data_IF_074988020276
#
_entry.id   IF_074988020276
#
_cell.length_a   1.000
_cell.length_b   1.000
_cell.length_c   1.000
_cell.angle_alpha   90.00
_cell.angle_beta   90.00
_cell.angle_gamma   90.00
#
_symmetry.space_group_name_H-M   'P 1'
#
loop_
_entity.id
_entity.type
_entity.pdbx_description
1 polymer ?
#
# COMPACT_ATOMS: atom_id res chain seq x y z
N UNK A 1 -35.37 63.60 6.32
CA UNK A 1 -35.14 63.25 7.85
C UNK A 1 -35.45 61.50 7.92
N UNK A 2 -34.16 60.91 7.88
CA UNK A 2 -33.87 60.56 9.46
C UNK A 2 -35.15 59.23 10.02
N UNK A 3 -34.67 58.19 9.49
CA UNK A 3 -34.24 57.00 10.98
C UNK A 3 -35.58 56.05 11.20
N UNK A 4 -36.34 55.54 10.77
CA UNK A 4 -35.99 53.64 11.85
C UNK A 4 -37.40 52.90 11.54
N UNK A 5 -36.86 51.81 10.72
CA UNK A 5 -37.84 50.68 10.94
C UNK A 5 -37.04 49.45 10.03
N UNK A 6 -35.31 49.40 11.42
CA UNK A 6 -34.86 47.95 10.62
C UNK A 6 -34.87 47.28 11.97
N UNK A 7 -35.70 47.20 12.72
CA UNK A 7 -35.81 46.14 13.96
C UNK A 7 -36.92 45.16 14.30
N UNK A 8 -37.62 44.84 13.57
CA UNK A 8 -38.50 44.13 13.18
C UNK A 8 -38.27 42.92 12.31
N UNK A 9 -36.64 42.82 11.73
CA UNK A 9 -36.48 41.56 10.64
C UNK A 9 -35.27 40.56 11.59
N UNK A 10 -35.21 41.17 12.63
CA UNK A 10 -33.85 40.19 13.53
C UNK A 10 -34.46 39.40 14.67
N UNK A 11 -35.80 39.51 15.14
CA UNK A 11 -36.78 38.10 16.25
C UNK A 11 -37.35 37.51 15.35
N UNK A 12 -37.16 37.15 14.44
CA UNK A 12 -38.23 36.17 14.09
C UNK A 12 -37.33 34.51 13.30
N UNK A 13 -36.49 34.53 13.64
CA UNK A 13 -35.16 33.41 12.84
C UNK A 13 -34.55 32.30 13.82
N UNK A 14 -34.77 33.24 15.62
CA UNK A 14 -34.23 32.30 16.57
C UNK A 14 -35.13 31.59 17.21
N UNK A 15 -36.70 30.95 16.01
CA UNK A 15 -37.57 30.30 17.42
C UNK A 15 -38.30 29.59 16.89
N UNK A 16 -37.79 28.92 15.50
CA UNK A 16 -38.35 27.68 14.92
C UNK A 16 -37.82 26.42 14.68
N UNK A 17 -36.36 26.15 15.09
CA UNK A 17 -36.10 24.78 14.55
C UNK A 17 -34.91 23.92 15.66
N UNK A 18 -36.33 24.07 16.91
CA UNK A 18 -35.89 22.67 17.72
C UNK A 18 -35.92 20.95 16.80
N UNK A 19 -35.49 20.85 15.95
CA UNK A 19 -35.07 19.18 15.65
C UNK A 19 -34.46 19.15 16.43
N UNK A 20 -35.71 17.76 17.52
CA UNK A 20 -35.06 16.58 18.01
C UNK A 20 -34.30 16.42 17.36
N UNK A 21 -32.90 16.57 17.59
CA UNK A 21 -31.83 15.53 17.22
C UNK A 21 -31.80 14.56 18.45
N UNK A 22 -32.53 14.01 18.09
CA UNK A 22 -32.50 12.91 19.46
C UNK A 22 -30.56 12.32 18.53
N UNK A 23 -29.95 12.60 19.30
CA UNK A 23 -28.47 12.15 19.11
C UNK A 23 -29.00 10.43 19.57
N UNK A 24 -28.80 9.87 18.94
CA UNK A 24 -28.88 8.64 18.48
C UNK A 24 -27.47 8.48 18.50
N UNK A 25 -26.80 8.42 19.89
CA UNK A 25 -25.29 7.76 19.89
C UNK A 25 -25.11 6.58 19.36
N UNK A 26 -24.43 6.48 18.03
CA UNK A 26 -24.44 4.79 17.89
C UNK A 26 -24.01 3.78 18.88
N UNK A 27 -24.98 3.17 19.04
CA UNK A 27 -24.25 1.79 20.30
C UNK A 27 -23.13 1.84 19.73
N UNK A 28 -22.21 1.80 20.72
CA UNK A 28 -21.06 0.99 20.37
C UNK A 28 -21.35 -0.13 20.00
N UNK A 29 -21.37 -0.65 18.29
CA UNK A 29 -21.36 -2.08 18.62
C UNK A 29 -20.30 -3.01 19.11
N UNK A 30 -20.97 -3.53 19.93
CA UNK A 30 -20.74 -5.16 20.97
C UNK A 30 -20.09 -5.98 19.71
N UNK A 31 -19.33 -5.82 19.00
CA UNK A 31 -18.23 -7.01 18.07
C UNK A 31 -18.69 -8.20 18.52
N UNK A 32 -19.72 -8.56 17.70
CA UNK A 32 -20.78 -9.54 18.32
C UNK A 32 -19.32 -10.77 18.74
N UNK A 33 -19.08 -11.09 19.87
CA UNK A 33 -18.46 -12.48 20.24
C UNK A 33 -20.05 -13.73 19.60
N UNK A 34 -20.15 -14.13 19.11
CA UNK A 34 -20.98 -15.16 18.68
C UNK A 34 -21.39 -15.82 17.27
N UNK A 35 -20.37 -14.97 16.27
CA UNK A 35 -20.53 -15.46 14.96
C UNK A 35 -19.60 -16.41 15.20
N UNK A 36 -19.86 -17.58 14.76
CA UNK A 36 -18.56 -19.10 14.18
C UNK A 36 -18.55 -18.81 12.92
N UNK A 37 -18.36 -17.38 12.48
CA UNK A 37 -17.60 -16.66 10.85
C UNK A 37 -16.39 -16.43 10.70
N UNK A 38 -15.46 -16.86 9.52
CA UNK A 38 -14.49 -16.42 9.16
C UNK A 38 -14.79 -15.27 8.38
N UNK A 39 -14.25 -14.32 8.40
CA UNK A 39 -14.30 -12.54 7.69
C UNK A 39 -13.24 -12.40 7.87
N UNK A 40 -13.10 -12.18 6.06
CA UNK A 40 -11.60 -11.04 6.16
C UNK A 40 -11.93 -9.95 5.56
N UNK A 41 -11.63 -8.62 6.11
CA UNK A 41 -12.48 -7.61 5.41
C UNK A 41 -11.40 -6.84 4.71
N UNK A 42 -10.87 -6.20 3.52
CA UNK A 42 -10.35 -5.41 3.06
C UNK A 42 -10.52 -3.71 2.82
N UNK A 43 -9.68 -2.93 4.14
CA UNK A 43 -10.12 -1.58 3.85
C UNK A 43 -9.16 -1.15 2.73
N UNK A 44 -9.96 -0.28 2.09
CA UNK A 44 -8.83 0.48 0.98
C UNK A 44 -9.06 2.34 1.05
N UNK A 45 -8.25 2.92 1.34
CA UNK A 45 -7.95 4.19 1.52
C UNK A 45 -7.90 4.94 -0.10
N UNK A 46 -8.39 5.28 -0.61
CA UNK A 46 -7.85 6.35 -2.06
C UNK A 46 -7.06 7.41 -1.58
N UNK A 47 -6.28 7.93 -2.57
CA UNK A 47 -5.64 9.43 -2.15
C UNK A 47 -6.92 10.31 -2.06
N UNK A 48 -6.45 11.22 -1.65
CA UNK A 48 -7.09 12.53 -1.36
C UNK A 48 -7.76 13.05 -2.89
N UNK A 49 -6.48 13.23 -3.78
CA UNK A 49 -6.59 13.31 -5.02
C UNK A 49 -5.91 12.24 -5.91
N UNK A 50 -6.39 12.02 -7.26
CA UNK A 50 -5.96 11.00 -7.96
C UNK A 50 -4.77 11.28 -8.54
N UNK A 51 -3.69 9.96 -8.72
CA UNK A 51 -2.56 10.05 -8.62
C UNK A 51 -2.64 9.84 -10.79
N UNK A 52 -1.57 10.57 -11.55
CA UNK A 52 -1.48 10.99 -12.82
C UNK A 52 -0.62 9.54 -13.29
N UNK A 53 -0.95 8.24 -13.72
CA UNK A 53 -0.26 7.39 -13.92
C UNK A 53 0.42 7.48 -15.42
N UNK A 54 -0.41 8.21 -16.45
CA UNK A 54 -0.19 8.36 -17.44
C UNK A 54 1.35 8.70 -18.40
N UNK A 55 2.11 9.22 -17.22
CA UNK A 55 3.20 9.59 -17.92
C UNK A 55 4.29 9.85 -16.28
N UNK A 56 5.69 9.68 -16.41
CA UNK A 56 6.28 10.00 -15.34
C UNK A 56 6.50 12.05 -15.20
N UNK A 57 5.92 12.54 -16.16
CA UNK A 57 5.82 13.93 -15.78
C UNK A 57 4.29 14.17 -15.41
N UNK A 58 3.28 13.34 -15.70
CA UNK A 58 1.72 13.36 -15.19
C UNK A 58 2.23 13.06 -13.95
N UNK A 59 2.47 12.09 -13.32
CA UNK A 59 2.84 11.47 -12.64
C UNK A 59 3.17 12.25 -10.85
N UNK A 60 4.54 12.98 -11.50
CA UNK A 60 4.90 13.90 -10.83
C UNK A 60 4.20 14.90 -10.32
N UNK A 61 3.92 15.94 -11.33
CA UNK A 61 3.07 16.89 -11.30
C UNK A 61 1.68 16.71 -10.09
N UNK A 62 0.96 15.77 -10.72
CA UNK A 62 -0.43 14.97 -9.54
C UNK A 62 0.44 14.82 -8.34
N UNK A 63 1.58 14.11 -7.95
CA UNK A 63 1.95 13.93 -6.42
C UNK A 63 2.56 15.21 -6.03
N UNK A 64 2.73 16.30 -6.45
CA UNK A 64 3.05 17.30 -6.23
C UNK A 64 1.40 18.37 -5.63
N UNK A 65 1.09 18.30 -6.88
CA UNK A 65 -0.37 19.06 -6.04
C UNK A 65 -1.12 18.16 -4.85
N UNK A 66 -0.89 16.93 -5.18
CA UNK A 66 -1.35 16.14 -4.24
C UNK A 66 -1.16 16.39 -2.18
N UNK A 67 0.41 16.85 -2.57
CA UNK A 67 1.71 16.58 -1.23
C UNK A 67 1.06 18.71 -0.79
N UNK A 68 1.50 19.26 -1.66
CA UNK A 68 0.84 20.86 -1.45
C UNK A 68 -0.42 21.08 -0.88
N UNK A 69 -1.71 20.01 -1.33
CA UNK A 69 -3.09 20.19 -1.10
C UNK A 69 -3.11 19.51 0.11
N UNK A 70 -2.18 18.04 1.05
CA UNK A 70 -3.01 17.81 1.72
C UNK A 70 -1.57 17.69 2.81
N UNK A 71 -0.43 18.97 3.12
CA UNK A 71 0.53 19.24 3.80
C UNK A 71 0.29 19.53 5.08
N UNK A 72 -1.02 20.40 5.26
CA UNK A 72 -1.72 20.99 6.22
C UNK A 72 -2.59 20.24 7.12
N UNK A 73 -3.09 19.24 6.32
CA UNK A 73 -3.96 17.70 6.57
C UNK A 73 -3.79 16.78 8.03
N UNK A 74 -3.80 16.74 9.10
CA UNK A 74 -3.46 15.02 9.85
C UNK A 74 -4.35 13.99 9.36
N UNK A 75 -4.04 13.13 9.58
CA UNK A 75 -4.01 11.92 9.24
C UNK A 75 -4.76 11.81 8.38
N UNK A 76 -3.38 11.34 7.06
CA UNK A 76 -3.90 11.24 5.87
C UNK A 76 -2.78 10.08 5.55
N UNK A 77 -3.54 9.24 5.27
CA UNK A 77 -2.40 8.61 3.85
C UNK A 77 -2.25 9.09 2.28
N UNK A 78 -0.72 9.62 2.27
CA UNK A 78 -0.30 10.89 1.04
C UNK A 78 -0.58 9.81 -0.41
N UNK A 79 -0.26 8.52 -0.21
CA UNK A 79 -0.31 7.69 -1.37
C UNK A 79 -1.55 6.67 -1.43
N UNK A 80 -2.15 6.94 -0.26
CA UNK A 80 -3.39 6.00 -0.39
C UNK A 80 -2.55 4.75 0.63
N UNK A 81 -3.34 3.79 0.77
CA UNK A 81 -3.50 2.64 1.66
C UNK A 81 -4.38 1.54 1.91
N UNK A 82 -3.99 0.06 2.50
CA UNK A 82 -4.42 -0.46 2.21
C UNK A 82 -4.84 -1.06 3.57
N UNK A 83 -5.90 -1.70 4.21
CA UNK A 83 -5.62 -2.31 5.47
C UNK A 83 -6.43 -3.74 5.80
N UNK A 84 -5.85 -4.42 6.27
CA UNK A 84 -7.03 -6.20 6.28
C UNK A 84 -7.63 -6.15 7.83
N UNK A 85 -8.60 -6.50 7.62
CA UNK A 85 -9.65 -7.19 9.29
C UNK A 85 -9.64 -8.02 9.49
N UNK A 86 -8.87 -8.82 9.65
CA UNK A 86 -9.73 -10.53 9.66
C UNK A 86 -10.47 -11.04 11.34
N UNK A 87 -11.78 -11.24 11.27
CA UNK A 87 -12.69 -11.81 12.42
C UNK A 87 -12.70 -13.39 12.21
N UNK A 88 -12.54 -13.87 13.48
CA UNK A 88 -12.10 -15.14 13.46
C UNK A 88 -12.54 -15.96 14.72
N UNK A 89 -13.46 -16.88 14.43
CA UNK A 89 -13.14 -17.33 16.21
C UNK A 89 -11.66 -18.59 16.66
N UNK A 90 -10.92 -18.22 15.52
CA UNK A 90 -9.62 -18.55 15.80
C UNK A 90 -8.20 -17.87 16.31
N UNK A 91 -8.98 -16.73 16.98
CA UNK A 91 -8.01 -15.63 17.17
C UNK A 91 -9.23 -15.07 18.43
N UNK A 92 -8.85 -14.66 19.75
CA UNK A 92 -9.54 -13.98 21.05
C UNK A 92 -9.70 -12.93 20.62
N UNK A 93 -9.80 -11.89 19.22
CA UNK A 93 -9.93 -10.71 19.18
C UNK A 93 -9.50 -10.68 17.58
N UNK A 94 -10.42 -9.65 17.14
CA UNK A 94 -10.33 -9.26 15.78
C UNK A 94 -8.75 -9.00 15.53
N UNK A 95 -8.28 -9.35 14.34
CA UNK A 95 -6.64 -8.77 13.79
C UNK A 95 -6.94 -7.87 12.72
N UNK A 96 -6.73 -6.01 13.12
CA UNK A 96 -6.66 -5.22 12.14
C UNK A 96 -5.18 -4.66 11.94
N UNK A 97 -4.59 -4.68 10.95
CA UNK A 97 -3.61 -4.38 10.51
C UNK A 97 -2.96 -3.99 9.00
N UNK A 98 -1.81 -3.61 8.79
CA UNK A 98 -1.08 -3.01 7.82
C UNK A 98 -0.04 -2.90 7.72
N UNK A 99 0.48 -2.73 6.44
CA UNK A 99 2.35 -2.37 6.01
C UNK A 99 2.50 -1.41 5.87
N UNK A 100 3.17 -0.50 6.54
CA UNK A 100 3.65 0.74 6.82
C UNK A 100 5.58 1.13 6.26
N UNK A 101 5.16 2.20 6.00
CA UNK A 101 6.53 3.15 6.38
C UNK A 101 7.12 3.99 7.60
N UNK A 102 8.37 3.73 8.03
CA UNK A 102 8.54 4.61 9.36
C UNK A 102 9.15 5.86 9.02
N UNK A 103 7.64 6.76 8.89
CA UNK A 103 7.98 8.19 9.01
C UNK A 103 8.25 8.48 7.43
N UNK A 104 8.38 10.25 7.80
CA UNK A 104 8.88 10.98 6.43
C UNK A 104 10.30 11.35 6.52
N UNK A 105 11.24 11.33 7.51
CA UNK A 105 12.55 11.78 7.48
C UNK A 105 13.20 10.64 6.12
N UNK A 106 13.09 9.82 6.23
CA UNK A 106 13.58 8.94 5.29
C UNK A 106 13.51 9.44 3.95
N UNK A 107 12.28 9.29 3.46
CA UNK A 107 12.13 9.75 2.26
C UNK A 107 11.76 11.30 2.16
N UNK A 108 11.81 12.05 3.05
CA UNK A 108 12.62 13.17 2.44
C UNK A 108 14.09 12.92 1.85
N UNK A 109 14.72 12.55 2.78
CA UNK A 109 16.38 12.64 2.46
C UNK A 109 16.30 11.82 0.98
N UNK A 110 15.83 10.87 0.61
CA UNK A 110 15.64 10.16 -0.48
C UNK A 110 15.49 11.21 -1.83
N UNK A 111 14.30 11.70 -1.44
CA UNK A 111 13.47 12.89 -2.47
C UNK A 111 14.00 14.37 -2.77
N UNK A 112 14.77 14.75 -1.50
CA UNK A 112 15.84 15.89 -1.95
C UNK A 112 16.86 16.09 -1.20
N UNK A 113 17.66 15.14 -0.40
CA UNK A 113 19.06 15.23 -0.56
C UNK A 113 20.02 14.17 -1.55
N UNK A 114 19.34 13.16 -1.94
CA UNK A 114 19.76 12.25 -2.75
C UNK A 114 19.44 12.28 -3.75
N UNK A 115 18.10 12.82 -3.98
CA UNK A 115 17.31 13.29 -5.33
C UNK A 115 17.28 12.09 -6.31
N UNK A 116 16.96 10.83 -5.63
CA UNK A 116 16.85 9.33 -6.60
C UNK A 116 15.35 9.53 -7.64
N UNK A 117 14.84 10.71 -7.55
CA UNK A 117 13.71 10.69 -8.84
C UNK A 117 12.40 9.77 -8.80
N UNK A 118 12.62 9.08 -10.10
CA UNK A 118 11.17 8.30 -9.73
C UNK A 118 11.90 6.67 -9.29
N UNK A 119 13.28 6.47 -8.56
CA UNK A 119 13.67 5.59 -8.16
C UNK A 119 12.59 5.74 -6.46
N UNK A 120 11.85 6.82 -6.31
CA UNK A 120 11.46 6.49 -4.40
C UNK A 120 10.47 5.48 -4.88
N UNK A 121 9.91 5.06 -6.18
CA UNK A 121 8.63 4.28 -6.10
C UNK A 121 8.76 2.83 -5.70
N UNK A 122 10.34 2.86 -5.79
CA UNK A 122 10.30 1.13 -5.49
C UNK A 122 11.48 1.06 -4.31
N UNK A 123 12.06 2.39 -3.96
CA UNK A 123 13.14 2.34 -2.68
C UNK A 123 12.44 1.48 -1.43
N UNK A 124 13.48 0.85 -1.07
CA UNK A 124 13.54 0.09 0.11
C UNK A 124 13.67 1.54 1.11
N UNK A 125 12.10 1.25 2.93
CA UNK A 125 12.26 1.88 3.59
C UNK A 125 12.05 0.91 4.75
N UNK A 126 12.42 1.57 5.70
CA UNK A 126 11.91 0.84 6.96
C UNK A 126 10.75 1.01 7.29
N UNK A 127 10.39 -0.10 7.55
CA UNK A 127 9.02 -0.94 7.42
C UNK A 127 8.48 -0.98 8.80
N UNK A 128 7.05 -0.97 9.13
CA UNK A 128 6.21 -1.89 10.50
C UNK A 128 4.65 -2.13 9.85
N UNK A 129 4.31 -3.02 11.24
CA UNK A 129 2.95 -3.15 10.67
C UNK A 129 2.24 -1.75 11.79
N UNK A 130 1.29 -1.57 11.21
CA UNK A 130 0.30 -0.88 11.76
C UNK A 130 -0.17 -1.37 13.11
N UNK A 131 -0.11 -0.75 13.68
CA UNK A 131 -1.17 -1.43 15.50
C UNK A 131 -2.68 -0.96 14.66
N UNK A 132 -3.38 -1.59 15.25
CA UNK A 132 -4.80 -1.59 15.09
C UNK A 132 -5.33 -0.14 15.71
N UNK A 133 -5.10 0.58 16.61
CA UNK A 133 -5.42 1.86 17.38
C UNK A 133 -5.78 2.58 16.47
N UNK A 134 -4.16 2.94 15.60
CA UNK A 134 -3.94 3.84 14.65
C UNK A 134 -5.05 3.49 13.51
N UNK A 135 -4.97 2.26 13.07
CA UNK A 135 -6.32 2.04 11.86
C UNK A 135 -7.34 2.12 12.24
N UNK A 136 -7.81 1.73 13.55
CA UNK A 136 -9.19 2.17 14.36
C UNK A 136 -9.73 3.81 13.66
N UNK A 137 -8.40 4.35 14.45
CA UNK A 137 -8.59 6.21 14.40
C UNK A 137 -8.63 6.58 12.79
N UNK A 138 -7.76 6.24 11.80
CA UNK A 138 -7.01 6.08 10.58
C UNK A 138 -8.96 6.05 9.89
N UNK A 139 -9.42 4.13 9.90
CA UNK A 139 -10.85 4.61 9.42
C UNK A 139 -11.51 5.28 9.86
N UNK A 140 -11.49 5.89 10.93
CA UNK A 140 -13.29 6.62 11.51
C UNK A 140 -12.58 8.03 10.94
N UNK A 141 -11.23 8.98 10.56
CA UNK A 141 -11.38 9.70 10.06
C UNK A 141 -11.30 9.54 8.38
N UNK A 142 -11.20 8.63 7.77
CA UNK A 142 -11.81 8.60 5.93
C UNK A 142 -13.10 8.02 5.79
N UNK A 143 -13.93 7.42 6.47
CA UNK A 143 -15.42 7.08 6.70
C UNK A 143 -16.04 8.72 6.68
N UNK A 144 -15.62 9.56 7.65
CA UNK A 144 -15.99 10.88 7.43
C UNK A 144 -16.02 11.69 7.00
N UNK A 145 -14.90 11.53 5.69
CA UNK A 145 -14.21 12.34 4.79
C UNK A 145 -14.99 11.51 3.18
N UNK A 146 -15.88 10.17 3.59
CA UNK A 146 -16.45 9.78 2.23
C UNK A 146 -15.47 9.66 1.05
N UNK A 147 -14.20 9.06 1.93
CA UNK A 147 -13.10 8.37 1.00
C UNK A 147 -12.52 7.16 2.06
N UNK A 148 -13.83 6.59 2.03
CA UNK A 148 -13.20 4.89 2.78
C UNK A 148 -14.51 3.96 1.91
N UNK A 149 -13.46 2.61 1.28
CA UNK A 149 -14.53 1.90 0.89
C UNK A 149 -13.49 0.53 1.23
N UNK A 150 -14.53 -0.92 1.34
CA UNK A 150 -14.08 -2.22 1.62
C UNK A 150 -14.52 -3.50 0.62
N UNK A 151 -14.06 -4.21 1.26
CA UNK A 151 -14.35 -5.73 0.24
C UNK A 151 -14.26 -6.28 1.56
N UNK A 152 -15.16 -7.12 1.84
CA UNK A 152 -15.82 -8.28 2.65
C UNK A 152 -15.89 -9.72 2.07
N UNK A 153 -14.96 -10.73 2.90
CA UNK A 153 -14.80 -12.13 2.26
C UNK A 153 -15.27 -13.05 3.61
N UNK A 154 -16.53 -13.79 3.14
CA UNK A 154 -16.20 -14.90 3.84
C UNK A 154 -15.50 -15.98 3.54
N UNK A 155 -14.78 -16.54 4.60
CA UNK A 155 -13.64 -17.36 4.22
C UNK A 155 -14.34 -19.22 5.31
N UNK A 156 -13.57 -19.63 4.36
CA UNK A 156 -13.57 -20.93 5.33
C UNK A 156 -12.30 -21.20 6.21
N UNK A 157 -12.41 -22.36 7.26
CA UNK A 157 -11.18 -22.08 8.18
C UNK A 157 -10.12 -22.64 8.00
N UNK A 158 -9.32 -23.25 6.64
CA UNK A 158 -8.62 -23.66 5.78
C UNK A 158 -7.59 -22.58 5.51
N UNK A 159 -8.26 -21.43 4.66
CA UNK A 159 -7.88 -20.00 3.77
C UNK A 159 -7.52 -19.53 5.04
N UNK A 160 -8.40 -19.24 6.43
CA UNK A 160 -8.58 -18.39 7.75
C UNK A 160 -6.92 -18.57 8.42
N UNK A 161 -6.66 -19.98 8.89
CA UNK A 161 -5.56 -20.60 9.39
C UNK A 161 -4.48 -20.40 8.55
N UNK A 162 -4.38 -20.08 7.17
CA UNK A 162 -3.03 -19.99 6.48
C UNK A 162 -2.71 -18.20 6.29
N UNK A 163 -3.92 -17.77 6.39
CA UNK A 163 -3.17 -15.96 6.58
C UNK A 163 -3.06 -15.91 7.92
N UNK A 164 -3.27 -16.28 8.95
CA UNK A 164 -3.26 -16.15 10.63
C UNK A 164 -1.53 -16.43 10.32
N UNK A 165 -0.88 -17.95 9.90
CA UNK A 165 0.49 -18.77 9.82
C UNK A 165 1.27 -17.01 9.14
N UNK A 166 0.43 -16.95 7.77
CA UNK A 166 1.38 -15.90 7.19
C UNK A 166 1.98 -14.36 8.07
N UNK A 167 0.51 -14.11 8.36
CA UNK A 167 0.66 -12.60 9.25
C UNK A 167 1.55 -12.88 10.52
N UNK A 168 1.51 -14.25 10.69
CA UNK A 168 2.58 -14.32 12.91
C UNK A 168 3.47 -14.80 12.15
N UNK A 169 3.97 -15.10 10.58
CA UNK A 169 5.65 -15.05 10.27
C UNK A 169 5.97 -14.23 9.62
N UNK A 170 5.41 -13.56 8.89
CA UNK A 170 6.19 -11.88 8.59
C UNK A 170 6.00 -10.90 9.22
N UNK A 171 5.65 -10.77 10.47
CA UNK A 171 5.99 -10.03 11.38
C UNK A 171 6.45 -10.49 12.27
N UNK A 172 6.51 -11.87 12.94
CA UNK A 172 7.79 -12.62 13.84
C UNK A 172 9.19 -11.92 13.45
N UNK A 173 9.96 -11.67 14.33
CA UNK A 173 11.60 -11.40 13.91
C UNK A 173 12.09 -13.75 14.01
N UNK A 174 12.51 -13.70 12.99
CA UNK A 174 12.91 -15.20 12.96
C UNK A 174 14.18 -14.96 12.80
N UNK A 175 14.75 -15.57 14.10
CA UNK A 175 16.44 -16.13 14.37
C UNK A 175 17.21 -15.12 14.56
N UNK A 176 16.58 -13.97 15.31
CA UNK A 176 17.38 -12.76 15.91
C UNK A 176 17.58 -11.86 14.84
N UNK A 177 17.41 -12.17 13.47
CA UNK A 177 17.09 -11.49 12.29
C UNK A 177 15.45 -10.50 12.73
N UNK A 178 15.37 -8.90 12.01
CA UNK A 178 14.71 -8.22 11.46
C UNK A 178 13.30 -8.99 10.76
N UNK A 179 12.13 -8.75 11.18
CA UNK A 179 10.57 -9.04 10.54
C UNK A 179 10.51 -8.93 8.85
N UNK A 180 10.55 -9.62 8.40
CA UNK A 180 10.00 -8.94 6.62
C UNK A 180 9.17 -7.37 6.47
N UNK A 181 8.52 -7.90 7.56
CA UNK A 181 7.35 -6.26 8.00
C UNK A 181 8.25 -5.03 8.32
N UNK A 182 9.58 -5.67 8.90
CA UNK A 182 10.49 -4.76 8.85
C UNK A 182 11.05 -3.51 7.49
N UNK A 183 10.67 -4.13 6.53
CA UNK A 183 10.66 -3.60 5.11
C UNK A 183 9.46 -3.19 4.61
N UNK A 184 9.75 -1.54 3.88
CA UNK A 184 8.33 -1.28 3.33
C UNK A 184 9.13 -0.25 1.88
N UNK A 185 8.60 -1.12 0.52
CA UNK A 185 8.96 -0.43 -0.60
C UNK A 185 7.83 -1.12 -1.64
N UNK A 186 7.61 -0.07 -2.39
CA UNK A 186 6.56 -0.32 -3.60
C UNK A 186 6.82 -1.30 -4.81
N UNK A 187 8.03 -1.79 -5.02
CA UNK A 187 8.35 -2.83 -5.78
C UNK A 187 8.49 -4.26 -4.84
N UNK A 188 8.62 -4.26 -3.24
CA UNK A 188 8.62 -5.40 -3.04
C UNK A 188 7.30 -6.31 -2.48
N UNK A 189 7.68 -7.63 -2.30
CA UNK A 189 6.33 -8.26 -2.68
C UNK A 189 6.43 -9.20 -1.01
N UNK A 190 5.11 -9.61 -0.30
CA UNK A 190 5.53 -9.65 0.94
C UNK A 190 5.43 -11.53 0.84
N UNK A 191 5.00 -12.09 -0.12
CA UNK A 191 5.26 -13.69 -0.42
C UNK A 191 6.80 -13.91 -0.34
N UNK A 192 7.85 -13.22 -1.03
CA UNK A 192 9.10 -13.24 -1.59
C UNK A 192 9.69 -13.30 0.22
N UNK A 193 11.03 -13.94 -0.06
CA UNK A 193 11.70 -13.90 1.22
C UNK A 193 12.58 -13.02 1.80
N UNK A 194 12.06 -12.32 2.74
CA UNK A 194 13.07 -11.01 3.14
C UNK A 194 12.64 -9.75 2.05
N UNK A 195 11.78 -9.84 1.58
CA UNK A 195 11.71 -8.39 0.91
C UNK A 195 10.55 -7.47 1.34
N UNK A 196 9.76 -7.59 2.48
CA UNK A 196 8.70 -6.56 2.96
C UNK A 196 7.84 -6.48 2.22
N UNK A 197 6.98 -5.33 2.59
CA UNK A 197 5.86 -5.10 0.84
C UNK A 197 5.72 -3.95 1.17
N UNK A 198 4.89 -3.30 0.20
CA UNK A 198 3.49 -2.19 0.46
C UNK A 198 2.48 -2.63 1.05
N UNK A 199 1.54 -1.38 1.07
CA UNK A 199 0.65 -1.59 1.84
C UNK A 199 -0.51 -1.95 1.18
N UNK A 200 -0.45 -2.00 -0.61
CA UNK A 200 -1.38 -2.80 -1.41
C UNK A 200 -0.96 -4.43 -1.84
N UNK A 201 0.13 -4.64 -2.00
CA UNK A 201 0.86 -5.73 -1.99
C UNK A 201 0.54 -6.66 -0.61
N UNK A 202 0.66 -5.89 0.65
CA UNK A 202 0.20 -6.54 2.03
C UNK A 202 -0.88 -7.50 1.68
N UNK A 203 -1.93 -6.63 1.34
CA UNK A 203 -3.44 -6.65 1.24
C UNK A 203 -3.36 -7.70 -0.13
N UNK A 204 -3.21 -7.89 -0.69
CA UNK A 204 -3.22 -8.82 -2.08
C UNK A 204 -2.59 -10.00 -1.65
N UNK A 205 -1.59 -10.53 -1.30
CA UNK A 205 -1.13 -11.32 -0.78
C UNK A 205 -1.64 -12.18 0.32
N UNK A 206 -2.81 -11.31 0.82
CA UNK A 206 -3.32 -12.14 2.40
C UNK A 206 -4.92 -12.88 1.08
N UNK A 207 -5.37 -11.65 0.03
CA UNK A 207 -6.40 -12.60 -0.73
C UNK A 207 -5.59 -13.93 -1.28
N UNK A 208 -4.20 -13.62 -1.92
CA UNK A 208 -3.85 -14.71 -2.26
C UNK A 208 -3.67 -16.40 -1.55
N UNK A 209 -3.11 -15.85 -0.57
CA UNK A 209 -3.22 -17.00 0.45
C UNK A 209 -4.37 -17.93 0.57
N UNK A 210 -5.73 -16.76 0.71
CA UNK A 210 -6.72 -17.34 0.62
C UNK A 210 -7.62 -18.26 -0.49
N UNK A 211 -6.74 -18.36 -1.39
CA UNK A 211 -7.18 -18.89 -3.08
C UNK A 211 -7.87 -17.57 -3.76
N UNK A 212 -8.19 -16.08 -3.26
CA UNK A 212 -8.99 -15.52 -3.76
C UNK A 212 -8.35 -14.64 -4.91
N UNK A 213 -8.73 -15.16 -6.04
CA UNK A 213 -8.47 -14.29 -7.10
C UNK A 213 -9.13 -13.18 -7.19
N UNK A 214 -8.68 -11.70 -7.20
CA UNK A 214 -9.24 -10.64 -7.59
C UNK A 214 -9.90 -10.08 -9.18
N UNK A 215 -10.95 -10.46 -9.53
CA UNK A 215 -12.09 -10.86 -10.64
C UNK A 215 -11.21 -9.69 -11.53
N UNK A 216 -11.50 -8.31 -11.19
CA UNK A 216 -10.48 -7.78 -12.01
C UNK A 216 -9.23 -6.72 -11.98
N UNK A 217 -8.37 -7.87 -12.07
CA UNK A 217 -7.09 -7.76 -11.33
C UNK A 217 -6.15 -6.35 -12.17
N UNK A 218 -6.93 -6.47 -13.63
CA UNK A 218 -6.28 -5.63 -14.41
C UNK A 218 -6.61 -4.42 -14.08
N UNK A 219 -7.87 -4.20 -13.48
CA UNK A 219 -7.98 -2.87 -13.28
C UNK A 219 -7.88 -1.87 -12.10
N UNK A 220 -6.74 -2.65 -10.82
CA UNK A 220 -6.35 -2.23 -10.01
C UNK A 220 -4.65 -2.35 -9.83
N UNK A 221 -4.13 -2.70 -10.91
CA UNK A 221 -2.72 -2.73 -10.84
C UNK A 221 -2.21 -1.65 -12.40
N UNK A 222 -1.40 -0.99 -11.37
CA UNK A 222 -0.36 -0.02 -12.49
C UNK A 222 0.79 -1.06 -13.12
N UNK A 223 1.14 -1.07 -14.46
CA UNK A 223 1.99 -1.40 -14.64
C UNK A 223 2.71 -0.91 -16.00
N UNK A 224 3.91 0.14 -15.50
CA UNK A 224 5.10 0.86 -16.32
C UNK A 224 6.41 0.48 -16.18
N UNK A 225 7.00 0.62 -17.01
CA UNK A 225 8.46 1.18 -17.23
C UNK A 225 9.16 2.24 -16.95
N UNK A 226 9.68 2.53 -15.80
CA UNK A 226 10.14 3.49 -15.08
C UNK A 226 11.48 3.61 -16.43
N UNK A 227 11.85 4.76 -16.87
CA UNK A 227 13.36 4.88 -17.65
C UNK A 227 14.52 4.98 -16.67
N UNK A 228 15.53 4.51 -16.87
CA UNK A 228 16.44 4.42 -15.74
C UNK A 228 17.46 5.61 -15.93
N UNK A 229 16.95 6.44 -16.87
CA UNK A 229 17.07 7.94 -16.88
C UNK A 229 17.04 8.98 -15.48
N UNK A 230 15.94 8.35 -15.13
CA UNK A 230 14.77 8.74 -14.13
C UNK A 230 15.22 8.33 -12.52
N UNK A 231 15.72 7.10 -12.85
CA UNK A 231 16.11 6.90 -11.40
C UNK A 231 17.42 7.26 -11.03
N UNK A 232 17.39 7.47 -9.92
CA UNK A 232 19.17 8.58 -8.94
C UNK A 232 19.30 7.32 -7.85
N UNK A 233 20.29 8.08 -7.04
CA UNK A 233 20.93 7.13 -6.07
C UNK A 233 22.08 6.40 -6.01
N UNK A 234 21.91 5.17 -5.26
CA UNK A 234 22.33 4.24 -5.12
C UNK A 234 22.03 3.06 -5.79
N UNK A 235 20.47 3.39 -6.99
CA UNK A 235 20.54 2.21 -7.58
C UNK A 235 21.24 2.68 -9.62
N UNK A 236 21.43 3.99 -9.56
CA UNK A 236 22.40 4.35 -10.98
C UNK A 236 23.68 4.89 -10.31
N UNK A 237 24.53 4.67 -9.36
CA UNK A 237 25.72 5.56 -9.01
C UNK A 237 25.59 6.53 -8.51
N UNK A 238 24.90 6.80 -7.72
CA UNK A 238 24.85 8.24 -7.23
C UNK A 238 24.27 9.38 -7.60
N UNK A 239 23.76 9.03 -9.21
CA UNK A 239 23.15 10.08 -10.10
C UNK A 239 21.92 10.85 -9.63
N UNK A 240 22.13 12.33 -9.18
CA UNK A 240 21.28 13.30 -8.68
C UNK A 240 19.96 13.22 -9.97
N UNK A 241 18.79 13.05 -9.62
CA UNK A 241 17.81 13.38 -10.79
C UNK A 241 17.03 14.92 -10.64
N UNK A 242 17.26 15.42 -11.84
CA UNK A 242 16.49 16.73 -11.82
C UNK A 242 15.39 16.76 -11.83
N UNK A 243 14.46 17.36 -11.46
CA UNK A 243 13.09 17.63 -11.10
C UNK A 243 12.45 18.05 -12.71
N UNK A 244 13.52 18.52 -13.31
CA UNK A 244 12.88 19.57 -14.80
C UNK A 244 13.44 18.16 -16.11
N UNK A 245 13.91 17.08 -15.40
CA UNK A 245 14.63 15.75 -16.38
C UNK A 245 12.98 15.01 -16.41
N UNK A 246 12.39 14.89 -15.12
CA UNK A 246 10.97 14.36 -14.94
C UNK A 246 10.31 14.80 -15.20
N UNK A 247 9.70 16.11 -15.47
CA UNK A 247 8.83 16.59 -16.04
C UNK A 247 8.92 17.21 -17.44
N UNK A 248 10.00 16.68 -18.13
CA UNK A 248 10.42 16.93 -19.57
C UNK A 248 9.36 15.40 -19.65
N UNK A 249 9.76 14.43 -19.54
CA UNK A 249 9.36 12.53 -20.08
C UNK A 249 7.82 12.84 -19.92
N UNK A 250 7.15 13.14 -21.08
CA UNK A 250 6.09 13.03 -21.26
C UNK A 250 5.54 11.47 -21.79
N UNK A 251 6.40 10.39 -21.63
CA UNK A 251 6.10 9.07 -21.95
C UNK A 251 6.76 7.75 -20.91
N UNK A 252 6.31 7.03 -20.95
CA UNK A 252 6.59 5.92 -20.14
C UNK A 252 7.71 5.02 -20.74
N UNK A 253 8.93 4.40 -20.38
CA UNK A 253 9.67 3.39 -21.12
C UNK A 253 8.84 2.44 -22.20
N UNK A 254 9.25 2.33 -23.44
CA UNK A 254 8.42 1.51 -24.34
C UNK A 254 8.00 -0.36 -23.88
N UNK A 255 9.60 -0.69 -23.10
CA UNK A 255 10.43 -2.10 -22.45
C UNK A 255 11.01 -2.59 -23.26
N UNK A 256 11.14 -1.92 -24.28
CA UNK A 256 12.34 -2.09 -25.55
C UNK A 256 14.09 -2.29 -25.15
N UNK A 257 14.75 -2.85 -24.59
CA UNK A 257 16.09 -2.94 -24.53
C UNK A 257 16.28 -3.73 -23.35
N UNK A 258 17.45 -3.59 -22.60
CA UNK A 258 17.33 -4.76 -21.27
C UNK A 258 17.01 -4.06 -19.99
N UNK A 259 15.98 -4.91 -19.18
CA UNK A 259 15.64 -4.82 -18.00
C UNK A 259 16.96 -4.77 -16.93
N UNK A 260 16.56 -3.26 -16.22
CA UNK A 260 16.96 -2.62 -15.14
C UNK A 260 18.92 -2.05 -15.43
N UNK A 261 18.62 -1.88 -17.04
CA UNK A 261 19.79 -1.06 -17.88
C UNK A 261 18.87 0.26 -18.68
N UNK A 262 18.06 0.24 -19.06
CA UNK A 262 17.45 0.68 -19.48
C UNK A 262 16.48 1.51 -19.21
N UNK A 263 15.10 -0.16 -18.42
CA UNK A 263 13.88 0.69 -17.65
C UNK A 263 13.61 -0.05 -16.31
N UNK A 264 13.20 -0.10 -15.72
CA UNK A 264 12.76 -0.73 -14.41
C UNK A 264 11.32 -1.09 -14.67
N UNK A 265 10.55 -2.35 -14.64
CA UNK A 265 9.46 -2.34 -14.89
C UNK A 265 8.95 -2.50 -13.28
N UNK A 266 7.93 -1.39 -13.23
CA UNK A 266 7.19 -0.98 -11.85
C UNK A 266 5.78 -1.59 -12.27
N UNK A 267 5.24 -2.40 -10.59
CA UNK A 267 4.06 -2.96 -10.98
C UNK A 267 3.61 -2.96 -9.19
N UNK A 268 2.04 -2.03 -9.15
CA UNK A 268 1.83 -1.71 -7.83
C UNK A 268 -0.28 -1.96 -8.08
N UNK A 269 -0.95 -2.10 -6.55
CA UNK A 269 -1.60 -2.21 -6.84
C UNK A 269 -1.72 -0.60 -6.13
N UNK A 270 -3.05 0.18 -6.97
CA UNK A 270 -3.40 1.18 -6.32
C UNK A 270 -4.75 1.77 -5.72
N UNK A 271 -4.72 2.04 -4.43
CA UNK A 271 -5.59 2.02 -3.48
C UNK A 271 -6.65 2.99 -4.02
N UNK A 272 -6.26 3.74 -5.18
CA UNK A 272 -7.41 4.97 -5.52
C UNK A 272 -8.36 4.19 -6.48
N UNK A 273 -7.87 3.08 -7.14
CA UNK A 273 -8.62 2.39 -8.27
C UNK A 273 -9.17 1.12 -7.70
N UNK A 274 -8.57 0.68 -6.52
CA UNK A 274 -9.69 -0.15 -6.40
C UNK A 274 -10.97 0.54 -5.26
N UNK A 275 -10.48 1.17 -4.63
CA UNK A 275 -11.57 2.49 -4.00
C UNK A 275 -12.74 2.93 -5.80
N UNK A 276 -12.35 3.04 -6.60
CA UNK A 276 -13.36 3.53 -7.48
C UNK A 276 -13.92 2.54 -8.21
N UNK A 277 -13.48 1.34 -8.48
CA UNK A 277 -14.12 -0.03 -8.49
C UNK A 277 -15.15 -0.53 -7.08
N UNK A 278 -14.89 -0.36 -6.27
CA UNK A 278 -15.43 -1.25 -5.08
C UNK A 278 -16.85 0.31 -5.43
N UNK A 279 -16.52 1.38 -5.73
CA UNK A 279 -17.64 2.07 -5.89
C UNK A 279 -18.70 1.94 -7.00
N UNK A 280 -18.14 1.64 -8.22
CA UNK A 280 -18.39 1.29 -9.21
C UNK A 280 -19.31 0.08 -9.81
N UNK A 281 -18.94 -0.72 -8.32
CA UNK A 281 -19.73 -1.88 -8.51
C UNK A 281 -20.91 -2.05 -7.52
N UNK A 282 -20.58 -0.96 -6.59
CA UNK A 282 -21.57 -0.90 -6.13
C UNK A 282 -23.55 -0.51 -6.36
N UNK A 283 -22.46 0.43 -7.43
CA UNK A 283 -23.76 0.64 -8.34
C UNK A 283 -24.20 -0.16 -9.62
N UNK A 284 -23.70 -1.06 -9.27
CA UNK A 284 -24.45 -2.37 -10.38
C UNK A 284 -25.19 -3.36 -9.70
N UNK A 285 -26.32 -3.36 -10.37
CA UNK A 285 -27.22 -4.25 -10.13
C UNK A 285 -27.14 -5.81 -10.61
N UNK A 286 -26.09 -6.04 -10.32
CA UNK A 286 -26.25 -7.68 -10.85
C UNK A 286 -24.31 -7.81 -10.81
N UNK A 287 -23.50 -7.12 -9.88
CA UNK A 287 -21.97 -7.23 -9.75
C UNK A 287 -21.48 -8.75 -9.56
N UNK A 288 -22.14 -9.65 -8.92
CA UNK A 288 -22.08 -11.00 -8.24
C UNK A 288 -21.27 -10.41 -6.34
N UNK A 289 -21.59 -8.95 -6.43
CA UNK A 289 -21.15 -8.52 -4.86
C UNK A 289 -22.77 -8.54 -4.15
N UNK A 290 -22.69 -8.71 -2.86
CA UNK A 290 -24.11 -8.37 -2.25
C UNK A 290 -23.46 -6.74 -1.68
N UNK A 291 -24.39 -5.77 -1.91
CA UNK A 291 -23.58 -4.33 -1.68
C UNK A 291 -23.96 -4.68 0.46
N UNK A 292 -23.21 -4.12 1.01
CA UNK A 292 -23.61 -3.99 2.57
C UNK A 292 -22.38 -2.57 2.90
N UNK A 293 -23.16 -2.02 4.42
CA UNK A 293 -22.95 -0.66 5.03
C UNK A 293 -22.26 -0.91 5.96
N UNK A 294 -21.11 -0.81 7.07
CA UNK A 294 -20.83 -1.17 8.40
C UNK A 294 -20.04 0.30 8.42
N UNK A 295 -20.63 0.99 9.76
CA UNK A 295 -20.24 2.11 10.31
C UNK A 295 -20.66 3.08 9.22
N UNK A 296 -21.78 3.16 8.58
CA UNK A 296 -21.42 4.64 7.60
C UNK A 296 -20.89 4.21 5.99
N UNK A 297 -20.00 3.49 6.04
CA UNK A 297 -19.11 3.07 5.12
C UNK A 297 -19.72 2.10 4.10
N UNK A 298 -20.14 2.50 2.61
CA UNK A 298 -20.39 1.21 1.97
C UNK A 298 -19.26 0.38 1.56
N UNK A 299 -19.67 -1.04 1.72
CA UNK A 299 -18.93 -1.73 1.18
C UNK A 299 -19.44 -3.39 0.04
N UNK A 300 -18.37 -4.03 0.06
CA UNK A 300 -18.74 -5.14 -0.57
C UNK A 300 -18.98 -6.34 -0.42
N UNK A 301 -19.87 -7.55 0.07
CA UNK A 301 -19.69 -8.30 0.40
C UNK A 301 -19.73 -9.75 -1.02
N UNK A 302 -18.89 -10.35 -0.27
CA UNK A 302 -18.80 -11.86 -1.34
C UNK A 302 -18.33 -13.28 -0.46
N UNK A 303 -19.19 -14.24 -0.71
CA UNK A 303 -19.00 -15.92 -0.05
C UNK A 303 -17.36 -16.59 -1.15
N UNK A 304 -16.67 -16.72 -0.13
CA UNK A 304 -15.84 -17.83 -0.49
C UNK A 304 -15.38 -18.67 0.17
N UNK A 305 -16.21 -19.08 0.47
CA UNK A 305 -16.19 -20.06 1.45
C UNK A 305 -16.14 -21.84 0.91
N UNK A 306 -16.21 -21.86 -0.27
CA UNK A 306 -16.21 -22.63 -1.23
C UNK A 306 -14.66 -22.80 -1.69
N UNK A 307 -13.87 -21.74 -1.73
CA UNK A 307 -12.51 -21.41 -2.57
C UNK A 307 -11.79 -22.30 -2.03
N UNK A 308 -10.90 -22.79 -2.59
CA UNK A 308 -9.79 -23.68 -1.84
C UNK A 308 -8.61 -22.85 -2.11
N UNK A 309 -7.94 -22.91 -0.63
CA UNK A 309 -6.31 -22.26 -0.90
C UNK A 309 -5.25 -23.51 -0.94
N UNK A 310 -4.07 -23.40 -1.48
CA UNK A 310 -3.41 -24.50 -1.67
C UNK A 310 -2.29 -24.21 -0.91
N UNK A 311 -2.84 -25.77 0.14
CA UNK A 311 -2.18 -25.61 1.46
C UNK A 311 -0.46 -26.14 1.28
N UNK A 312 -0.61 -26.99 0.22
CA UNK A 312 0.84 -27.53 -0.06
C UNK A 312 1.71 -26.50 -1.01
N UNK A 313 1.85 -25.78 -1.04
CA UNK A 313 2.42 -24.30 -1.94
C UNK A 313 3.16 -23.62 -0.41
N UNK A 314 4.12 -23.38 -0.18
CA UNK A 314 4.85 -22.41 0.72
C UNK A 314 4.41 -21.51 0.99
N UNK A 315 4.48 -20.86 2.27
CA UNK A 315 3.44 -19.30 2.73
C UNK A 315 4.28 -18.77 1.66
N UNK A 316 5.85 -18.79 1.77
CA UNK A 316 6.95 -18.10 1.05
C UNK A 316 7.96 -18.42 0.41
N UNK A 317 7.73 -17.69 -1.03
CA UNK A 317 8.36 -17.80 -2.47
C UNK A 317 9.19 -17.91 -2.04
N UNK A 318 10.50 -17.94 -3.09
CA UNK A 318 12.07 -17.28 -3.29
C UNK A 318 11.40 -16.54 -5.18
N UNK A 319 12.50 -15.15 -4.68
CA UNK A 319 12.30 -14.39 -5.86
C UNK A 319 13.79 -14.47 -6.80
N UNK A 320 13.29 -15.61 -8.18
CA UNK A 320 14.66 -15.67 -8.96
C UNK A 320 14.44 -14.65 -9.87
N UNK A 321 13.93 -13.51 -9.67
CA UNK A 321 13.78 -12.26 -10.90
C UNK A 321 13.45 -11.04 -10.12
N UNK A 322 14.52 -10.88 -9.26
CA UNK A 322 14.63 -9.52 -8.23
C UNK A 322 14.74 -8.23 -9.69
N UNK A 323 13.90 -7.37 -9.19
CA UNK A 323 13.82 -5.88 -9.94
C UNK A 323 15.39 -5.02 -9.47
N UNK A 324 15.69 -3.86 -10.04
CA UNK A 324 16.76 -3.51 -9.58
C UNK A 324 16.82 -3.36 -7.97
N UNK A 325 15.38 -2.94 -7.46
CA UNK A 325 15.23 -2.12 -6.16
C UNK A 325 15.30 -3.16 -4.88
N UNK A 326 14.61 -4.41 -5.40
CA UNK A 326 14.57 -5.54 -4.66
C UNK A 326 15.89 -6.34 -4.98
N UNK A 327 16.93 -6.13 -5.65
CA UNK A 327 18.18 -6.04 -5.77
C UNK A 327 18.99 -5.77 -4.98
N UNK A 328 18.95 -4.51 -4.94
CA UNK A 328 19.67 -3.76 -4.30
C UNK A 328 19.35 -3.70 -2.76
N UNK A 329 18.13 -4.11 -2.66
CA UNK A 329 17.67 -4.31 -0.90
C UNK A 329 18.57 -5.39 -0.26
N UNK A 330 18.45 -6.65 -0.82
CA UNK A 330 19.34 -7.93 -0.62
C UNK A 330 20.83 -7.43 -0.58
N UNK A 331 21.24 -6.88 -1.88
CA UNK A 331 22.49 -6.52 -1.36
C UNK A 331 23.00 -5.64 -0.34
N UNK A 332 22.31 -4.60 0.17
CA UNK A 332 22.59 -4.12 1.49
C UNK A 332 22.24 -4.61 2.64
N UNK A 333 21.42 -5.63 2.99
CA UNK A 333 21.36 -6.42 3.63
C UNK A 333 22.19 -7.16 4.10
N UNK A 334 23.31 -7.37 3.87
CA UNK A 334 24.00 -8.68 3.72
C UNK A 334 23.77 -9.49 4.76
N UNK A 335 23.04 -9.44 5.49
CA UNK A 335 22.32 -10.72 6.85
C UNK A 335 21.63 -11.58 5.86
N UNK A 336 20.76 -11.18 5.02
CA UNK A 336 20.15 -12.53 4.14
C UNK A 336 20.55 -12.91 3.45
N UNK A 337 22.14 -12.82 2.75
CA UNK A 337 22.59 -13.35 1.38
C UNK A 337 22.73 -14.96 2.06
N UNK A 338 22.66 -15.51 3.10
CA UNK A 338 23.10 -16.86 3.59
C UNK A 338 21.69 -17.76 3.24
N UNK A 339 20.93 -16.62 2.30
CA UNK A 339 19.66 -17.61 2.34
C UNK A 339 19.47 -17.57 0.71
N UNK A 340 20.19 -18.63 -0.09
CA UNK A 340 19.67 -19.02 -1.20
C UNK A 340 19.99 -18.12 -2.59
N UNK A 341 21.04 -17.11 -2.80
CA UNK A 341 20.92 -16.53 -4.19
C UNK A 341 21.71 -17.52 -4.60
N UNK A 342 21.59 -17.96 -5.72
CA UNK A 342 22.36 -18.38 -6.73
C UNK A 342 23.66 -17.70 -6.62
N UNK A 343 24.78 -17.48 -7.03
CA UNK A 343 26.00 -16.61 -7.39
C UNK A 343 25.61 -16.17 -9.03
N UNK A 344 25.27 -17.36 -9.90
CA UNK A 344 24.94 -16.76 -11.41
C UNK A 344 24.14 -16.06 -11.70
N UNK A 345 22.90 -15.69 -10.54
CA UNK A 345 22.25 -14.79 -10.56
C UNK A 345 22.39 -13.07 -10.43
N UNK A 346 23.57 -13.27 -9.67
CA UNK A 346 24.53 -11.89 -9.37
C UNK A 346 25.10 -11.36 -10.80
N UNK A 347 25.91 -12.68 -11.33
CA UNK A 347 26.70 -12.28 -12.00
C UNK A 347 26.08 -12.00 -13.81
N UNK A 348 24.67 -12.15 -13.90
CA UNK A 348 23.85 -11.84 -15.30
C UNK A 348 23.46 -9.98 -15.15
N UNK A 349 23.47 -10.20 -13.81
CA UNK A 349 23.07 -8.54 -13.65
C UNK A 349 24.64 -7.85 -13.87
N UNK A 350 24.98 -7.71 -15.37
CA UNK A 350 26.00 -6.69 -15.36
C UNK A 350 25.97 -5.15 -15.21
N UNK A 351 26.29 -4.97 -14.24
CA UNK A 351 26.71 -3.69 -13.70
C UNK A 351 28.38 -3.22 -14.52
N UNK A 352 28.32 -2.20 -15.11
CA UNK A 352 29.52 -1.66 -16.02
C UNK A 352 30.45 -2.12 -15.01
N UNK A 353 31.71 -2.40 -15.88
CA UNK A 353 32.69 -3.40 -15.03
C UNK A 353 34.05 -2.17 -14.69
N UNK A 354 33.63 -0.68 -14.39
CA UNK A 354 34.42 -0.07 -13.84
C UNK A 354 34.66 0.37 -12.00
N UNK A 355 33.49 -0.69 -11.64
CA UNK A 355 33.59 -1.10 -9.76
C UNK A 355 34.08 -1.87 -9.44
N UNK A 356 35.09 -2.53 -10.18
CA UNK A 356 35.89 -3.76 -9.64
C UNK A 356 36.92 -2.42 -8.28
N UNK A 357 36.62 -2.86 -7.21
CA UNK A 357 37.27 -2.23 -6.55
C UNK A 357 38.50 -3.26 -6.14
N UNK A 358 39.67 -2.46 -6.07
CA UNK A 358 40.97 -3.17 -5.67
C UNK A 358 40.97 -4.03 -4.59
N UNK A 359 40.79 -5.28 -3.92
CA UNK A 359 40.93 -6.49 -2.92
C UNK A 359 42.40 -5.67 -2.10
N UNK A 360 43.70 -4.78 -2.82
CA UNK A 360 44.66 -4.28 -1.61
C UNK A 360 44.59 -3.42 -0.70
N UNK A 361 43.66 -2.87 -0.79
CA UNK A 361 43.22 -1.48 0.34
C UNK A 361 42.66 -1.73 1.48
N UNK A 362 43.00 -2.68 2.11
CA UNK A 362 42.82 -3.32 3.41
C UNK A 362 43.97 -4.33 4.21
N UNK A 363 45.08 -3.59 3.95
CA UNK A 363 46.29 -3.89 4.62
C UNK A 363 47.43 -2.62 4.81
N UNK A 364 47.23 -1.94 5.69
CA UNK A 364 48.59 -1.22 6.10
C UNK A 364 47.95 -0.59 6.88
N UNK A 365 48.93 -0.40 8.37
CA UNK A 365 49.12 -0.34 9.87
C UNK A 365 47.81 1.21 10.22
#
# INVERSE_FOLDING_TARGET
MKVKSATLKLMLIITLVVVNISIVWPQSDKLSAGDNSHELTVYVFPTLKPLAWTSPASLYKSTIDLYLKTMFLTDHYLLGHMAVKLQTPLLDKPLLTAQTSCGMEEKRKLLFNEKIGLGILGAALKGRMEPADELMHNLKVYARRDKLAFIKYKLNEKSTRRIIDFIKMYSSNMMGRQSQSGFYGGSFWPRYKYEGAGCSAFAIAILELAGIQPPDSCGWKINVNIPMKLIGGKFNQGKKIKSGEIKRTLLWHSGEGEKNVDFVSYNIYDPTYIYDWINNKIQQLNSGYQVVSENGISGLLTDATTVECNEDEPVFLHNDSPDLFVATHFRENKEFRFAEISPDSLLRMQIPEILKLDPTSLTRK
#
